data_IF_436333660219
#
_entry.id   IF_436333660219
#
_cell.length_a   1.000
_cell.length_b   1.000
_cell.length_c   1.000
_cell.angle_alpha   90.00
_cell.angle_beta   90.00
_cell.angle_gamma   90.00
#
_symmetry.space_group_name_H-M   'P 1'
#
loop_
_entity.id
_entity.type
_entity.pdbx_description
1 polymer ?
#
# COMPACT_ATOMS: atom_id res chain seq x y z
N UNK A 1 22.68 7.53 15.38
CA UNK A 1 20.80 7.16 15.39
C UNK A 1 20.75 6.70 13.90
N UNK A 2 19.91 5.28 13.70
CA UNK A 2 20.21 5.04 12.99
C UNK A 2 18.40 4.89 12.83
N UNK A 3 17.79 5.44 11.90
CA UNK A 3 16.25 5.99 12.17
C UNK A 3 15.33 5.01 11.23
N UNK A 4 15.04 3.83 11.71
CA UNK A 4 13.81 3.43 10.80
C UNK A 4 12.30 3.86 9.94
N UNK A 5 12.01 3.26 9.69
CA UNK A 5 10.94 3.41 8.26
C UNK A 5 9.87 2.80 8.26
N UNK A 6 9.18 2.63 8.96
CA UNK A 6 8.10 1.45 8.11
C UNK A 6 7.42 1.72 7.15
N UNK A 7 6.87 0.75 5.90
CA UNK A 7 6.73 1.19 4.67
C UNK A 7 5.22 0.17 4.25
N UNK A 8 4.78 0.69 4.41
CA UNK A 8 2.89 -0.49 3.96
C UNK A 8 2.45 0.07 2.88
N UNK A 9 2.92 -0.69 1.96
CA UNK A 9 2.41 -0.95 0.32
C UNK A 9 1.74 -2.05 0.01
N UNK A 10 0.58 -1.66 -0.84
CA UNK A 10 -0.37 -2.55 -1.42
C UNK A 10 0.76 -3.03 -2.82
N UNK A 11 1.17 -3.87 -2.64
CA UNK A 11 1.60 -4.89 -3.78
C UNK A 11 1.11 -5.87 -4.15
N UNK A 12 0.18 -6.14 -5.51
CA UNK A 12 -0.22 -7.51 -5.82
C UNK A 12 0.48 -7.98 -6.94
N UNK A 13 0.84 -9.06 -7.58
CA UNK A 13 1.49 -9.44 -8.54
C UNK A 13 0.95 -8.89 -10.17
N UNK A 14 -0.05 -8.21 -10.01
CA UNK A 14 -0.26 -7.50 -11.13
C UNK A 14 -0.26 -6.34 -11.04
N UNK A 15 0.00 -5.92 -9.86
CA UNK A 15 -0.10 -4.05 -9.39
C UNK A 15 1.13 -3.70 -8.36
N UNK A 16 2.21 -3.54 -9.07
CA UNK A 16 3.26 -2.45 -8.12
C UNK A 16 2.89 -1.20 -8.48
N UNK A 17 2.55 -0.38 -7.19
CA UNK A 17 2.54 0.64 -6.70
C UNK A 17 3.43 1.75 -7.22
N UNK A 18 4.09 2.18 -7.89
CA UNK A 18 5.03 3.41 -8.42
C UNK A 18 5.70 4.06 -7.11
N UNK A 19 4.25 4.70 -6.53
CA UNK A 19 4.89 5.73 -5.41
C UNK A 19 5.33 4.59 -4.42
N UNK A 20 4.93 3.62 -4.19
CA UNK A 20 5.64 2.64 -2.97
C UNK A 20 6.97 2.68 -3.17
N UNK A 21 7.29 1.79 -4.28
CA UNK A 21 8.48 2.51 -4.97
C UNK A 21 9.25 2.80 -4.39
N UNK A 22 8.91 4.17 -4.99
CA UNK A 22 9.90 5.51 -4.91
C UNK A 22 9.81 6.49 -3.46
N UNK A 23 8.87 5.95 -2.62
CA UNK A 23 9.05 6.27 -1.15
C UNK A 23 10.44 5.66 0.02
N UNK A 24 10.52 4.05 -1.29
CA UNK A 24 11.24 2.91 -0.47
C UNK A 24 12.66 4.03 -1.14
N UNK A 25 12.53 3.62 -2.28
CA UNK A 25 14.22 4.30 -2.59
C UNK A 25 14.79 5.29 -2.00
N UNK A 26 14.04 6.46 -1.63
CA UNK A 26 14.30 7.55 -1.07
C UNK A 26 14.29 7.55 0.25
N UNK A 27 13.92 6.42 1.24
CA UNK A 27 14.10 6.42 2.80
C UNK A 27 15.47 5.29 2.31
N UNK A 28 15.74 4.74 1.50
CA UNK A 28 16.77 3.70 1.74
C UNK A 28 18.28 5.01 1.19
N UNK A 29 17.86 5.58 0.41
CA UNK A 29 19.24 7.12 0.00
C UNK A 29 19.19 7.85 1.25
N UNK A 30 17.89 8.30 1.93
CA UNK A 30 18.39 9.11 2.84
C UNK A 30 19.26 8.10 4.67
N UNK A 31 19.41 6.94 4.17
CA UNK A 31 19.89 6.13 5.33
C UNK A 31 19.15 5.28 6.27
N UNK A 32 17.79 5.63 5.54
CA UNK A 32 16.83 4.58 7.24
C UNK A 32 16.64 3.25 6.61
N UNK A 33 16.47 2.30 7.58
CA UNK A 33 16.12 1.19 7.85
C UNK A 33 14.82 1.12 7.38
N UNK A 34 14.67 0.63 6.30
CA UNK A 34 13.20 0.29 5.70
C UNK A 34 12.56 -1.15 6.00
N UNK A 35 11.13 -1.10 6.58
CA UNK A 35 10.18 -2.39 7.00
C UNK A 35 9.38 -2.41 5.96
N UNK A 36 9.42 -3.24 4.72
CA UNK A 36 8.59 -3.27 3.66
C UNK A 36 7.35 -4.11 4.23
N UNK A 37 5.97 -3.26 4.88
CA UNK A 37 5.17 -4.19 4.90
C UNK A 37 4.03 -4.74 3.67
N UNK A 38 3.97 -5.62 3.19
CA UNK A 38 3.01 -5.50 1.83
C UNK A 38 1.94 -6.07 2.59
N UNK A 39 0.70 -5.00 2.20
CA UNK A 39 -0.77 -5.22 2.18
C UNK A 39 -1.71 -6.04 1.16
N UNK A 40 -1.42 -7.14 1.75
CA UNK A 40 -2.16 -8.13 0.26
C UNK A 40 -3.83 -8.03 1.06
N UNK A 41 -4.21 -7.60 -0.19
CA UNK A 41 -5.77 -7.17 -0.09
C UNK A 41 -6.89 -8.04 -0.91
N UNK A 42 -7.07 -9.27 -0.30
CA UNK A 42 -7.54 -10.25 -1.84
C UNK A 42 -9.06 -10.38 -1.04
N UNK A 43 -9.34 -9.87 -0.03
CA UNK A 43 -10.38 -10.53 0.78
C UNK A 43 -11.36 -9.51 1.29
N UNK A 44 -11.02 -8.41 1.44
CA UNK A 44 -11.92 -7.24 2.08
C UNK A 44 -12.65 -6.53 1.02
N UNK A 45 -12.25 -6.13 -0.16
CA UNK A 45 -13.16 -5.33 -1.38
C UNK A 45 -14.12 -6.34 -1.52
N UNK A 46 -14.17 -7.38 -1.74
CA UNK A 46 -15.34 -8.42 -2.14
C UNK A 46 -16.69 -8.62 -1.11
N UNK A 47 -16.51 -8.34 0.08
CA UNK A 47 -17.66 -8.41 1.04
C UNK A 47 -18.90 -6.70 1.08
N UNK A 48 -18.32 -5.85 0.40
CA UNK A 48 -19.09 -4.49 -0.13
C UNK A 48 -20.21 -4.39 -1.46
N UNK A 49 -20.30 -5.54 -2.52
CA UNK A 49 -20.63 -5.96 -2.90
C UNK A 49 -22.26 -6.81 -3.73
N UNK A 50 -22.50 -7.04 -2.51
CA UNK A 50 -23.69 -7.71 -2.36
C UNK A 50 -24.67 -6.94 -1.25
N UNK A 51 -24.45 -6.23 -1.08
CA UNK A 51 -26.25 -5.13 -0.50
C UNK A 51 -26.12 -3.58 -0.68
N UNK A 52 -25.88 -2.80 -1.35
CA UNK A 52 -26.65 -1.28 -1.61
C UNK A 52 -26.20 -1.12 -2.93
N UNK A 53 -26.71 -1.57 -3.77
CA UNK A 53 -27.09 -0.51 -5.01
C UNK A 53 -27.88 0.88 -4.85
N UNK A 54 -26.93 1.58 -4.44
CA UNK A 54 -26.92 3.18 -4.71
C UNK A 54 -26.06 3.69 -4.01
N UNK A 55 -24.73 4.53 -4.37
CA UNK A 55 -24.94 6.41 -4.53
C UNK A 55 -24.87 7.04 -5.25
N UNK A 56 -25.76 7.66 -5.46
CA UNK A 56 -25.66 9.35 -6.15
C UNK A 56 -24.97 10.08 -6.04
N UNK A 57 -24.44 10.50 -7.20
CA UNK A 57 -22.88 11.59 -6.79
C UNK A 57 -23.93 12.77 -6.41
N UNK A 58 -23.66 13.90 -6.02
CA UNK A 58 -24.35 14.75 -4.88
C UNK A 58 -22.96 15.64 -5.82
#
# INVERSE_FOLDING_TARGET
MSKSAELYRMATDEHICPFGLKSKDLLEREGYDVNDHLLDFPAFTRQFLTQNSTLPQT
#
